data_IF_891169461626
#
_entry.id   IF_891169461626
#
_cell.length_a   1.000
_cell.length_b   1.000
_cell.length_c   1.000
_cell.angle_alpha   90.00
_cell.angle_beta   90.00
_cell.angle_gamma   90.00
#
_symmetry.space_group_name_H-M   'P 1'
#
loop_
_entity.id
_entity.type
_entity.pdbx_description
1 polymer ?
#
# COMPACT_ATOMS: atom_id res chain seq x y z
N UNK A 1 4.41 26.00 -8.52
CA UNK A 1 3.46 25.88 -6.98
C UNK A 1 2.79 24.69 -6.93
N UNK A 2 2.17 24.14 -7.95
CA UNK A 2 0.90 23.20 -7.90
C UNK A 2 1.56 21.86 -7.88
N UNK A 3 2.83 21.65 -9.05
CA UNK A 3 3.43 20.47 -8.75
C UNK A 3 4.20 19.83 -7.51
N UNK A 4 4.81 21.18 -6.89
CA UNK A 4 5.17 20.51 -5.63
C UNK A 4 4.41 20.06 -4.69
N UNK A 5 2.60 21.03 -4.51
CA UNK A 5 1.68 20.19 -3.70
C UNK A 5 1.31 19.23 -4.15
N UNK A 6 1.08 18.29 -5.31
CA UNK A 6 0.88 17.47 -5.79
C UNK A 6 2.01 16.01 -5.38
N UNK A 7 3.18 16.43 -5.69
CA UNK A 7 4.52 15.86 -4.95
C UNK A 7 4.47 15.70 -3.73
N UNK A 8 4.17 16.12 -2.95
CA UNK A 8 3.94 16.42 -0.86
C UNK A 8 3.28 15.54 -0.44
N UNK A 9 1.91 15.65 -1.64
CA UNK A 9 0.39 14.94 -1.20
C UNK A 9 1.07 12.98 -1.53
N UNK A 10 1.16 13.32 -2.53
CA UNK A 10 1.78 11.46 -3.26
C UNK A 10 2.88 11.00 -2.17
N UNK A 11 4.07 12.11 -1.73
CA UNK A 11 4.99 11.88 -0.75
C UNK A 11 4.20 11.00 0.45
N UNK A 12 3.43 12.08 1.15
CA UNK A 12 2.47 11.84 2.26
C UNK A 12 1.96 10.18 2.51
N UNK A 13 1.56 10.36 1.57
CA UNK A 13 0.23 8.79 1.09
C UNK A 13 1.27 7.84 0.97
N UNK A 14 2.23 8.43 0.45
CA UNK A 14 3.34 6.66 0.47
C UNK A 14 4.16 6.02 1.63
N UNK A 15 4.21 7.30 2.54
CA UNK A 15 5.15 7.06 3.52
C UNK A 15 3.98 6.82 4.58
N UNK A 16 2.26 6.92 4.52
CA UNK A 16 1.45 6.12 5.41
C UNK A 16 1.18 4.97 4.93
N UNK A 17 1.08 4.67 3.25
CA UNK A 17 1.16 3.32 3.21
C UNK A 17 2.26 2.26 3.40
N UNK A 18 3.37 3.06 3.59
CA UNK A 18 4.42 2.06 4.23
C UNK A 18 4.47 1.96 5.25
N UNK A 19 4.14 3.15 6.50
CA UNK A 19 3.80 2.81 7.91
C UNK A 19 2.90 1.74 8.44
N UNK A 20 2.13 1.48 7.74
CA UNK A 20 1.30 0.33 7.54
C UNK A 20 1.22 -0.62 7.26
N UNK A 21 2.45 -0.75 6.10
CA UNK A 21 3.32 -1.99 5.87
C UNK A 21 3.84 -2.70 6.98
N UNK A 22 4.64 -1.74 7.62
CA UNK A 22 5.78 -1.88 8.65
C UNK A 22 5.05 -2.99 9.52
N UNK A 23 3.59 -1.99 10.09
CA UNK A 23 2.83 -2.48 11.13
C UNK A 23 2.66 -4.06 10.65
N UNK A 24 1.79 -4.43 9.46
CA UNK A 24 1.48 -5.72 9.11
C UNK A 24 2.59 -6.46 8.97
N UNK A 25 3.50 -6.30 8.59
CA UNK A 25 5.00 -6.95 8.52
C UNK A 25 5.42 -7.47 10.19
N UNK A 26 4.95 -6.78 10.59
CA UNK A 26 6.09 -7.09 12.17
C UNK A 26 4.98 -7.70 12.73
N UNK A 27 3.87 -8.22 12.36
CA UNK A 27 2.68 -9.36 12.55
C UNK A 27 2.81 -10.67 11.91
N UNK A 28 3.15 -10.42 11.04
CA UNK A 28 3.06 -11.43 9.72
C UNK A 28 4.61 -12.03 9.58
N UNK A 29 5.38 -11.04 9.69
CA UNK A 29 7.14 -11.90 9.63
C UNK A 29 7.03 -13.28 10.43
N UNK A 30 7.08 -13.02 11.94
CA UNK A 30 6.98 -14.19 12.69
C UNK A 30 6.19 -15.71 12.42
N UNK A 31 5.23 -15.25 11.21
CA UNK A 31 4.59 -16.44 10.72
C UNK A 31 5.42 -17.74 9.49
N UNK A 32 6.57 -17.10 9.11
CA UNK A 32 7.16 -17.08 8.59
C UNK A 32 8.77 -17.96 9.32
N UNK A 33 8.99 -17.37 10.64
CA UNK A 33 10.39 -18.08 11.11
C UNK A 33 9.98 -19.18 11.56
N UNK A 34 9.08 -19.73 11.41
CA UNK A 34 8.75 -20.80 12.49
C UNK A 34 8.84 -21.17 14.22
N UNK A 35 8.76 -19.97 14.77
CA UNK A 35 9.17 -19.63 15.85
C UNK A 35 7.98 -19.33 16.97
N UNK A 36 6.90 -18.90 16.23
CA UNK A 36 5.28 -19.41 17.05
C UNK A 36 4.59 -20.76 17.65
N UNK A 37 4.24 -20.64 18.45
CA UNK A 37 3.12 -21.73 19.34
C UNK A 37 1.81 -21.29 18.56
N UNK A 38 1.40 -22.00 18.36
CA UNK A 38 -0.92 -21.99 17.86
C UNK A 38 -1.40 -20.58 19.05
N UNK A 39 -1.58 -20.85 19.95
CA UNK A 39 -1.87 -19.56 20.89
C UNK A 39 -1.21 -18.09 20.07
N UNK A 40 0.48 -18.20 20.15
CA UNK A 40 0.67 -16.65 19.53
C UNK A 40 0.53 -16.57 17.90
N UNK A 41 0.29 -17.33 17.57
CA UNK A 41 -0.46 -17.22 16.16
C UNK A 41 -1.59 -16.83 15.82
N UNK A 42 -2.70 -17.51 16.56
CA UNK A 42 -3.79 -17.12 16.78
C UNK A 42 -4.14 -15.24 17.47
N UNK A 43 -3.45 -15.63 17.92
CA UNK A 43 -3.65 -14.10 18.83
C UNK A 43 -2.96 -13.35 17.84
N UNK A 44 -1.67 -13.41 17.14
CA UNK A 44 -1.29 -12.38 15.93
C UNK A 44 -1.91 -12.33 14.76
N UNK A 45 -2.94 -13.04 14.69
CA UNK A 45 -3.97 -13.00 13.33
C UNK A 45 -5.66 -12.54 13.64
N UNK A 46 -5.53 -12.29 15.30
CA UNK A 46 -6.78 -11.47 15.52
C UNK A 46 -6.18 -10.28 15.96
N UNK A 47 -4.80 -10.02 16.13
CA UNK A 47 -4.34 -8.17 16.05
C UNK A 47 -4.97 -7.69 14.46
N UNK A 48 -3.97 -8.85 13.62
CA UNK A 48 -4.15 -8.57 12.02
C UNK A 48 -5.49 -8.01 11.88
N UNK A 49 -6.63 -8.87 12.21
CA UNK A 49 -7.90 -8.94 12.06
C UNK A 49 -8.82 -7.49 12.57
N UNK A 50 -8.79 -7.61 13.69
CA UNK A 50 -9.29 -6.58 14.69
C UNK A 50 -8.81 -5.04 14.63
N UNK A 51 -7.39 -4.93 14.37
CA UNK A 51 -6.64 -3.47 14.13
C UNK A 51 -5.76 -2.80 13.27
N UNK A 52 -5.36 -3.71 12.49
CA UNK A 52 -4.34 -3.48 11.18
C UNK A 52 -4.96 -3.21 10.20
N UNK A 53 -5.37 -4.70 9.76
CA UNK A 53 -6.63 -4.75 8.50
C UNK A 53 -7.82 -3.82 8.56
N UNK A 54 -8.03 -3.75 9.04
CA UNK A 54 -9.56 -2.35 9.21
C UNK A 54 -8.98 -0.84 8.84
N UNK A 55 -8.10 -0.76 9.42
CA UNK A 55 -7.22 0.36 8.84
C UNK A 55 -6.67 0.42 7.53
N UNK A 56 -5.66 -0.74 7.29
CA UNK A 56 -5.59 -0.89 5.69
C UNK A 56 -6.87 -0.98 4.93
N UNK A 57 -7.58 -1.51 4.92
CA UNK A 57 -9.08 -1.49 3.77
C UNK A 57 -9.55 0.16 4.09
N UNK A 58 -9.77 0.40 5.01
CA UNK A 58 -9.86 2.36 5.08
C UNK A 58 -9.19 2.81 4.47
N UNK A 59 -7.76 2.79 4.41
CA UNK A 59 -6.58 3.26 3.25
C UNK A 59 -6.34 3.47 1.84
N UNK A 60 -6.53 1.64 1.42
CA UNK A 60 -6.73 0.91 0.01
C UNK A 60 -8.13 1.85 -0.15
N UNK A 61 -9.38 2.12 0.28
CA UNK A 61 -10.91 2.30 -0.11
C UNK A 61 -10.01 3.87 -0.29
N UNK A 62 -9.51 4.72 0.16
CA UNK A 62 -8.92 5.96 0.04
C UNK A 62 -8.51 6.16 -1.10
N UNK A 63 -7.29 5.52 -1.59
CA UNK A 63 -6.63 5.22 -2.66
C UNK A 63 -7.08 4.55 -3.80
N UNK A 64 -8.59 3.98 -3.74
CA UNK A 64 -9.16 3.61 -4.95
C UNK A 64 -10.32 4.86 -5.16
N UNK A 65 -10.63 5.39 -3.75
CA UNK A 65 -11.43 6.70 -3.89
C UNK A 65 -11.21 7.65 -5.04
N UNK A 66 -10.38 8.39 -4.41
CA UNK A 66 -8.95 9.54 -4.98
C UNK A 66 -8.62 8.69 -6.49
N UNK A 67 -8.30 7.95 -7.36
CA UNK A 67 -8.31 7.31 -8.70
C UNK A 67 -6.40 7.27 -8.09
N UNK A 68 -5.98 6.87 -7.74
CA UNK A 68 -5.26 6.50 -7.34
C UNK A 68 -4.88 5.46 -7.42
N UNK A 69 -5.32 4.39 -7.16
CA UNK A 69 -5.90 2.78 -7.98
C UNK A 69 -6.83 3.22 -8.57
N UNK A 70 -7.00 3.13 -10.33
CA UNK A 70 -7.94 3.57 -10.70
C UNK A 70 -8.07 2.55 -12.05
N UNK A 71 -9.37 2.32 -12.80
CA UNK A 71 -9.24 1.64 -13.80
C UNK A 71 -8.42 1.94 -15.13
N UNK A 72 -7.97 2.92 -15.17
CA UNK A 72 -7.55 3.16 -16.48
C UNK A 72 -5.47 3.08 -16.21
N UNK A 73 -5.29 2.17 -14.94
CA UNK A 73 -4.05 1.59 -14.77
C UNK A 73 -3.62 -0.29 -14.85
N UNK A 74 -3.75 -0.37 -14.13
CA UNK A 74 -3.54 -2.00 -14.04
C UNK A 74 -5.13 -2.30 -14.14
N UNK A 75 -5.96 -3.10 -14.70
CA UNK A 75 -7.13 -2.88 -14.04
C UNK A 75 -7.26 -4.73 -12.97
N UNK A 76 -6.67 -5.29 -13.19
CA UNK A 76 -6.04 -6.17 -12.28
C UNK A 76 -5.93 -6.01 -10.82
N UNK A 77 -4.79 -5.05 -10.44
CA UNK A 77 -4.76 -4.23 -9.49
C UNK A 77 -6.09 -3.48 -8.79
N UNK A 78 -6.93 -2.81 -9.21
CA UNK A 78 -7.99 -2.20 -8.74
C UNK A 78 -9.25 -3.77 -8.66
N UNK A 79 -9.18 -4.80 -9.36
CA UNK A 79 -10.22 -5.86 -8.82
C UNK A 79 -9.90 -6.47 -7.73
N UNK A 80 -8.28 -6.70 -7.58
CA UNK A 80 -7.68 -7.25 -6.30
C UNK A 80 -7.93 -6.70 -5.26
N UNK A 81 -7.67 -5.20 -5.44
CA UNK A 81 -7.97 -4.59 -3.84
C UNK A 81 -9.49 -4.26 -3.89
N UNK A 82 -10.49 -4.46 -4.50
CA UNK A 82 -12.36 -4.30 -4.52
C UNK A 82 -12.29 -6.01 -4.26
N UNK A 83 -11.23 -7.12 -4.42
CA UNK A 83 -11.77 -8.38 -3.71
C UNK A 83 -11.30 -8.76 -2.67
N UNK A 84 -10.22 -8.07 -1.90
CA UNK A 84 -9.70 -7.87 -0.97
C UNK A 84 -10.72 -6.91 0.16
N UNK A 85 -10.83 -5.65 -0.06
CA UNK A 85 -11.47 -5.03 0.58
C UNK A 85 -13.57 -5.86 1.09
N UNK A 86 -13.71 -6.54 -0.21
CA UNK A 86 -15.21 -7.21 0.06
C UNK A 86 -15.06 -8.64 1.09
N UNK A 87 -13.59 -9.08 1.07
CA UNK A 87 -13.35 -10.59 1.38
C UNK A 87 -13.11 -10.32 2.94
N UNK A 88 -13.31 -11.49 4.34
CA UNK A 88 -13.13 -11.31 5.15
C UNK A 88 -12.07 -12.60 5.02
N UNK A 89 -10.47 -12.53 4.85
CA UNK A 89 -9.45 -13.41 4.73
C UNK A 89 -9.46 -14.17 6.36
N UNK A 90 -9.09 -15.19 6.42
CA UNK A 90 -9.14 -16.06 7.71
C UNK A 90 -7.67 -16.13 7.78
N UNK A 91 -6.72 -16.53 7.05
CA UNK A 91 -4.91 -16.50 7.47
C UNK A 91 -4.53 -17.46 7.58
N UNK A 92 -5.16 -18.22 8.99
CA UNK A 92 -4.75 -18.97 9.45
C UNK A 92 -6.44 -19.78 10.11
N UNK A 93 -6.28 -20.97 10.07
CA UNK A 93 -7.77 -21.90 10.50
C UNK A 93 -7.34 -23.42 10.59
N UNK A 94 -7.22 -24.20 10.92
CA UNK A 94 -7.61 -25.69 11.43
C UNK A 94 -5.89 -26.07 11.64
N UNK A 95 -5.40 -24.70 12.37
CA UNK A 95 -4.44 -25.02 12.69
C UNK A 95 -3.32 -25.17 11.64
N UNK A 96 -3.48 -24.35 10.69
CA UNK A 96 -2.81 -24.18 9.37
C UNK A 96 -2.77 -23.42 8.30
N UNK A 97 -1.84 -22.63 8.21
CA UNK A 97 -1.72 -20.72 7.25
C UNK A 97 -2.50 -21.05 5.99
N UNK A 98 -3.24 -20.26 5.54
CA UNK A 98 -4.09 -20.17 4.42
C UNK A 98 -2.97 -19.68 3.47
N UNK A 99 -2.10 -20.35 2.90
CA UNK A 99 -0.90 -19.99 1.93
C UNK A 99 -2.12 -18.99 0.74
N UNK A 100 -2.61 -19.64 0.23
CA UNK A 100 -3.21 -18.68 -0.88
C UNK A 100 -3.96 -16.88 -0.19
N UNK A 101 -4.47 -17.25 0.87
CA UNK A 101 -5.18 -16.14 1.47
C UNK A 101 -3.68 -14.86 1.87
N UNK A 102 -2.79 -15.68 2.10
CA UNK A 102 -1.33 -14.96 2.93
C UNK A 102 -0.49 -14.36 1.69
N UNK A 103 -0.38 -14.98 0.66
CA UNK A 103 0.44 -14.80 -0.78
C UNK A 103 -0.47 -13.86 -1.31
N UNK A 104 -1.98 -13.96 -1.62
CA UNK A 104 -2.78 -12.68 -2.09
C UNK A 104 -2.42 -11.50 -1.60
N UNK A 105 -2.44 -11.26 -0.27
CA UNK A 105 -2.37 -10.36 0.64
C UNK A 105 -0.98 -9.63 0.56
N UNK A 106 0.12 -10.63 0.81
CA UNK A 106 1.36 -9.76 0.36
C UNK A 106 1.16 -9.42 -1.33
N UNK A 107 0.86 -10.67 -2.35
CA UNK A 107 0.95 -9.87 -3.83
C UNK A 107 0.60 -8.21 -3.28
N UNK A 108 -0.96 -7.75 -3.00
CA UNK A 108 -1.69 -6.83 -2.98
C UNK A 108 -0.76 -5.55 -2.24
N UNK A 109 -0.31 -5.86 -1.37
CA UNK A 109 0.53 -5.00 -0.74
C UNK A 109 1.64 -4.08 -1.17
N UNK A 110 2.48 -5.17 -1.55
CA UNK A 110 3.27 -5.27 -2.89
C UNK A 110 3.06 -4.23 -4.15
N UNK A 111 1.91 -4.50 -5.07
CA UNK A 111 1.68 -4.32 -6.16
C UNK A 111 1.10 -2.64 -5.95
N UNK A 112 0.28 -2.21 -4.90
CA UNK A 112 -0.07 -0.81 -4.25
C UNK A 112 1.38 -0.20 -4.01
N UNK A 113 2.01 -0.67 -3.09
CA UNK A 113 3.39 0.25 -2.70
C UNK A 113 3.87 0.60 -4.48
N UNK A 114 4.59 -0.38 -5.35
CA UNK A 114 4.64 -0.17 -6.64
C UNK A 114 4.11 1.08 -7.49
N UNK A 115 3.04 1.09 -7.37
CA UNK A 115 1.84 2.18 -8.18
C UNK A 115 2.09 3.50 -7.24
N UNK A 116 2.01 3.24 -6.02
CA UNK A 116 2.17 4.36 -4.93
C UNK A 116 3.62 5.06 -5.68
N UNK A 117 4.83 4.66 -5.63
CA UNK A 117 6.00 4.65 -5.79
C UNK A 117 6.06 5.03 -7.15
N UNK A 118 5.42 4.63 -8.82
CA UNK A 118 5.49 5.13 -9.71
C UNK A 118 4.75 6.27 -9.91
N UNK A 119 4.09 6.48 -9.28
CA UNK A 119 3.11 8.06 -9.15
C UNK A 119 3.80 9.11 -8.65
N UNK A 120 4.30 8.79 -7.77
CA UNK A 120 5.24 9.55 -6.81
C UNK A 120 6.79 9.90 -7.78
N UNK A 121 7.17 9.28 -8.55
CA UNK A 121 8.13 9.18 -8.93
C UNK A 121 7.82 10.33 -10.18
N UNK A 122 7.02 9.90 -11.08
CA UNK A 122 6.35 11.04 -12.50
C UNK A 122 5.88 12.43 -11.70
N UNK A 123 5.78 12.38 -10.39
CA UNK A 123 4.79 13.75 -9.49
C UNK A 123 6.36 14.58 -9.74
N UNK A 124 7.34 13.48 -8.89
CA UNK A 124 8.53 14.58 -8.47
C UNK A 124 9.13 14.83 -10.24
N UNK A 125 9.56 13.95 -10.81
CA UNK A 125 10.14 14.38 -12.44
C UNK A 125 9.12 15.55 -13.15
N UNK A 126 7.89 15.83 -13.03
CA UNK A 126 7.39 16.90 -13.35
C UNK A 126 7.67 18.33 -12.70
N UNK A 127 7.75 17.58 -11.50
CA UNK A 127 8.11 19.13 -10.68
C UNK A 127 9.23 19.82 -10.95
N UNK A 128 10.62 18.54 -11.38
CA UNK A 128 11.53 19.05 -11.70
C UNK A 128 11.58 19.44 -12.81
N UNK A 129 11.03 19.22 -13.79
CA UNK A 129 11.32 20.21 -15.16
C UNK A 129 10.28 20.94 -15.28
N UNK A 130 9.50 21.76 -14.49
CA UNK A 130 9.02 23.14 -13.70
C UNK A 130 10.01 23.49 -13.35
N UNK A 131 10.62 23.40 -12.33
CA UNK A 131 11.68 24.22 -11.69
C UNK A 131 13.00 24.81 -12.56
N UNK A 132 13.38 23.30 -13.58
CA UNK A 132 14.17 23.70 -14.75
C UNK A 132 13.97 24.87 -15.46
N UNK A 133 13.07 24.52 -15.79
CA UNK A 133 11.96 25.41 -17.09
C UNK A 133 12.02 26.87 -16.74
N UNK A 134 11.61 26.56 -14.87
CA UNK A 134 11.44 28.53 -14.69
C UNK A 134 12.76 29.31 -14.61
N UNK A 135 13.89 28.31 -14.01
CA UNK A 135 15.39 29.21 -13.75
C UNK A 135 16.01 29.14 -15.23
N UNK A 136 15.73 28.56 -16.37
CA UNK A 136 15.62 28.88 -17.32
C UNK A 136 15.48 29.70 -18.41
N UNK A 137 14.67 29.97 -17.99
CA UNK A 137 13.53 31.43 -18.46
C UNK A 137 14.29 33.16 -17.81
N UNK A 138 15.38 32.51 -15.92
CA UNK A 138 15.30 33.47 -16.14
C UNK A 138 16.42 34.41 -15.99
N UNK A 139 17.30 33.14 -16.82
CA UNK A 139 18.72 33.39 -17.29
C UNK A 139 18.86 34.51 -18.46
N UNK A 140 17.96 34.46 -18.95
CA UNK A 140 17.65 35.08 -20.15
C UNK A 140 17.60 36.83 -20.25
N UNK A 141 17.54 37.09 -19.17
CA UNK A 141 17.12 38.64 -18.78
C UNK A 141 18.00 39.37 -18.47
#
# INVERSE_FOLDING_TARGET
>A
MEKYLSFRNLHERTETYIELLKRINVIVQPFYTGTLSVDEIVAAVDVLKRRVEPDFKKYLSSLISDGIISKNGDDDLVKRSEEFLNTNYDYFKDKAFLDDELNAFAALRLSVLEQLQEMRFKSYKSMLVEQLSQNAQQEVV
#
